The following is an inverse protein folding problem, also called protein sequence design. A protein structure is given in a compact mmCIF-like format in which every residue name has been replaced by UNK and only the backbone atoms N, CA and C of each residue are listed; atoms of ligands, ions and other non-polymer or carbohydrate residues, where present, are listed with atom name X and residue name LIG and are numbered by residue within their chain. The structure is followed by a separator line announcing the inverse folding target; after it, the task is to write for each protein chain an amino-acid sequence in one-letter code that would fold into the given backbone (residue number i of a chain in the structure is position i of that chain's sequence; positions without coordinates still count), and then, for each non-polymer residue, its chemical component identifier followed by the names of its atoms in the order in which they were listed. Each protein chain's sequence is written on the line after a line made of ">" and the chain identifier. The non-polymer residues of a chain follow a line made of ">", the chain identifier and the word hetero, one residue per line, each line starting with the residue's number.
data_IF_605622117492
#
_entry.id   IF_605622117492
#
_cell.length_a   1.000
_cell.length_b   1.000
_cell.length_c   1.000
_cell.angle_alpha   90.00
_cell.angle_beta   90.00
_cell.angle_gamma   90.00
#
_symmetry.space_group_name_H-M   'P 1'
#
loop_
_entity.id
_entity.type
_entity.pdbx_description
1 polymer ?
#
# COMPACT_ATOMS: atom_id res chain seq x y z
N UNK A 1 45.33 54.25 42.31
CA UNK A 1 46.47 53.53 41.75
C UNK A 1 45.73 52.33 41.25
N UNK A 2 45.71 51.49 40.17
CA UNK A 2 45.04 50.07 39.84
C UNK A 2 44.24 49.51 40.89
N UNK A 3 43.05 49.15 40.29
CA UNK A 3 42.45 47.69 40.34
C UNK A 3 41.22 47.74 39.44
N UNK A 4 41.61 47.96 37.91
CA UNK A 4 41.01 47.21 37.03
C UNK A 4 41.75 45.78 36.96
N UNK A 5 41.12 45.00 36.10
CA UNK A 5 41.68 43.53 36.00
C UNK A 5 41.15 42.20 37.16
N UNK A 6 39.58 42.14 37.18
CA UNK A 6 39.40 41.15 36.90
C UNK A 6 38.19 40.75 36.34
N UNK A 7 38.44 40.83 34.90
CA UNK A 7 37.24 40.89 34.29
C UNK A 7 37.84 39.53 33.85
N UNK A 8 37.82 38.63 34.43
CA UNK A 8 38.60 36.97 34.47
C UNK A 8 37.22 36.31 34.00
N UNK A 9 36.87 36.37 32.76
CA UNK A 9 36.70 35.10 31.42
C UNK A 9 35.58 33.97 32.10
N UNK A 10 34.31 34.13 32.79
CA UNK A 10 33.14 33.48 32.25
C UNK A 10 33.24 32.87 30.88
N UNK A 11 34.02 32.51 30.80
CA UNK A 11 34.17 31.65 29.02
C UNK A 11 32.92 30.56 29.65
N UNK A 12 31.67 30.73 28.68
CA UNK A 12 30.46 29.97 28.49
C UNK A 12 30.93 29.12 27.98
N UNK A 13 30.89 27.95 28.86
CA UNK A 13 31.42 26.69 28.01
C UNK A 13 30.30 26.22 27.68
N UNK A 14 30.11 27.02 26.25
CA UNK A 14 29.12 25.97 25.25
C UNK A 14 28.64 24.56 25.06
N UNK A 15 28.81 23.89 26.47
CA UNK A 15 28.18 22.79 25.79
C UNK A 15 28.02 22.28 24.27
N UNK A 16 28.18 22.08 23.68
CA UNK A 16 27.56 21.71 22.38
C UNK A 16 27.60 20.10 22.61
N UNK A 17 26.27 19.97 22.76
CA UNK A 17 25.63 18.72 23.10
C UNK A 17 25.77 17.80 21.96
N UNK A 18 26.82 16.70 21.34
CA UNK A 18 26.53 16.11 21.01
C UNK A 18 26.07 15.39 19.93
N UNK A 19 25.25 15.85 19.39
CA UNK A 19 23.78 15.47 18.75
C UNK A 19 24.12 14.43 17.31
N UNK A 20 23.57 13.65 17.76
CA UNK A 20 23.55 12.24 17.02
C UNK A 20 23.28 12.54 15.59
N UNK A 21 23.56 13.17 14.75
CA UNK A 21 22.89 13.11 13.38
C UNK A 21 22.37 11.99 12.94
N UNK A 22 20.94 12.11 12.59
CA UNK A 22 20.03 11.02 11.95
C UNK A 22 20.42 10.74 10.77
N UNK A 23 20.38 9.47 10.26
CA UNK A 23 20.60 8.92 9.21
C UNK A 23 19.91 7.97 8.60
N UNK A 24 19.29 7.99 7.82
CA UNK A 24 18.11 6.81 7.26
C UNK A 24 19.13 5.21 7.08
N UNK A 25 18.75 4.19 7.73
CA UNK A 25 19.14 3.27 7.15
C UNK A 25 18.37 2.55 6.53
N UNK A 26 17.91 2.54 5.48
CA UNK A 26 17.21 1.67 4.40
C UNK A 26 17.26 0.19 4.79
N UNK A 27 16.34 -1.12 5.10
CA UNK A 27 16.95 -1.83 5.16
C UNK A 27 15.58 -2.65 4.42
N UNK A 28 15.94 -4.14 4.15
CA UNK A 28 14.92 -5.55 3.77
C UNK A 28 14.77 -6.17 4.48
N UNK A 29 13.49 -6.59 4.82
CA UNK A 29 13.09 -7.69 5.33
C UNK A 29 14.00 -8.98 4.09
N UNK A 30 14.70 -10.12 4.85
CA UNK A 30 15.20 -11.03 4.16
C UNK A 30 14.64 -12.57 4.64
N UNK A 31 14.22 -12.90 6.12
CA UNK A 31 13.54 -14.00 6.47
C UNK A 31 12.47 -13.65 7.66
N UNK A 32 11.74 -14.76 7.73
CA UNK A 32 10.59 -14.78 8.71
C UNK A 32 10.69 -16.03 9.08
N UNK A 33 9.91 -16.30 10.61
CA UNK A 33 9.88 -17.39 11.02
C UNK A 33 8.13 -16.97 11.50
N UNK A 34 7.37 -17.75 11.40
CA UNK A 34 6.38 -17.64 11.77
C UNK A 34 6.07 -18.48 12.50
N UNK A 35 5.80 -18.36 13.63
CA UNK A 35 4.92 -19.07 14.89
C UNK A 35 3.26 -19.08 15.00
N UNK A 36 2.94 -19.76 15.57
CA UNK A 36 1.53 -19.72 15.79
C UNK A 36 1.15 -18.53 16.71
N UNK A 37 0.96 -17.25 17.31
CA UNK A 37 0.98 -16.58 17.52
C UNK A 37 1.48 -14.96 17.05
N UNK A 38 2.92 -15.21 16.51
CA UNK A 38 3.70 -14.40 16.17
C UNK A 38 4.36 -14.54 15.10
N UNK A 39 5.04 -13.52 14.59
CA UNK A 39 6.84 -13.77 13.64
C UNK A 39 7.87 -12.89 13.85
N UNK A 40 9.42 -13.76 13.74
CA UNK A 40 10.21 -13.26 13.79
C UNK A 40 10.67 -12.84 12.35
N UNK A 41 10.84 -11.25 12.45
CA UNK A 41 11.06 -10.55 10.74
C UNK A 41 13.08 -10.61 11.28
N UNK A 42 13.66 -10.94 10.32
CA UNK A 42 14.80 -10.93 10.17
C UNK A 42 15.34 -9.43 8.89
N UNK A 43 16.06 -8.23 8.78
CA UNK A 43 16.19 -7.62 8.18
C UNK A 43 17.46 -7.38 7.95
N UNK A 44 17.58 -7.19 6.97
CA UNK A 44 18.98 -7.12 6.93
C UNK A 44 19.62 -5.57 5.78
N UNK A 45 20.74 -4.58 6.07
CA UNK A 45 21.03 -3.53 5.44
C UNK A 45 22.43 -3.33 5.45
N UNK A 46 22.58 -2.45 4.94
CA UNK A 46 24.23 -2.37 4.21
C UNK A 46 24.18 -0.33 4.38
N UNK A 47 25.33 0.54 5.14
CA UNK A 47 25.39 1.42 4.88
C UNK A 47 26.98 2.40 5.76
N UNK A 48 28.07 3.13 4.65
CA UNK A 48 28.77 3.56 4.91
C UNK A 48 28.60 5.17 6.10
N UNK A 49 29.06 4.65 7.35
CA UNK A 49 29.19 5.53 8.40
C UNK A 49 29.89 6.31 8.36
N UNK A 50 29.79 7.80 8.86
CA UNK A 50 30.85 8.70 8.83
C UNK A 50 31.69 8.41 10.21
N UNK A 51 32.83 9.01 10.48
CA UNK A 51 33.67 9.33 11.31
C UNK A 51 33.16 10.40 12.81
N UNK A 52 32.70 9.52 13.87
CA UNK A 52 31.96 9.86 14.93
C UNK A 52 30.64 9.46 15.18
N UNK A 53 29.92 9.94 15.79
CA UNK A 53 28.82 9.66 16.24
C UNK A 53 27.34 9.51 15.14
N UNK A 54 26.46 8.94 14.86
CA UNK A 54 25.61 8.94 14.16
C UNK A 54 24.05 7.89 14.66
N UNK A 55 22.97 8.59 14.58
CA UNK A 55 22.28 7.79 14.71
C UNK A 55 21.29 7.09 13.26
N UNK A 56 21.56 6.10 13.11
CA UNK A 56 20.75 5.26 12.13
C UNK A 56 19.46 4.88 12.25
N UNK A 57 18.43 5.49 11.78
CA UNK A 57 17.11 5.44 11.83
C UNK A 57 16.27 4.35 11.03
N UNK A 58 16.10 3.36 11.08
CA UNK A 58 15.21 1.91 10.63
C UNK A 58 13.69 2.73 10.59
N UNK A 59 12.97 2.98 9.20
CA UNK A 59 11.67 2.91 9.41
C UNK A 59 11.04 1.76 8.75
N UNK A 60 10.02 1.63 8.64
CA UNK A 60 8.51 0.79 7.98
C UNK A 60 8.47 -0.28 8.79
N UNK A 61 8.67 -0.51 10.08
CA UNK A 61 8.44 -1.45 10.99
C UNK A 61 6.95 -1.37 11.14
N UNK A 62 6.41 -2.91 11.65
CA UNK A 62 5.29 -2.86 12.21
C UNK A 62 4.54 -1.90 13.55
N UNK A 63 3.48 -1.34 13.78
CA UNK A 63 3.29 -0.93 15.25
C UNK A 63 3.18 -2.34 16.00
N UNK A 64 3.19 -3.20 15.96
CA UNK A 64 3.26 -4.59 16.39
C UNK A 64 3.98 -5.07 16.75
N UNK A 65 5.15 -4.48 16.60
CA UNK A 65 6.76 -4.83 16.91
C UNK A 65 7.08 -5.07 18.42
N UNK A 66 7.16 -6.09 19.25
CA UNK A 66 7.30 -5.84 20.80
C UNK A 66 9.23 -5.68 20.63
N UNK A 67 9.32 -4.44 21.24
CA UNK A 67 10.33 -3.61 21.51
C UNK A 67 10.84 -4.16 22.40
N UNK A 68 11.14 -4.89 22.95
CA UNK A 68 11.75 -5.79 23.90
C UNK A 68 12.71 -7.20 23.19
N UNK A 69 12.16 -7.78 22.08
CA UNK A 69 12.39 -8.86 21.04
C UNK A 69 13.61 -7.67 19.96
N UNK A 70 13.92 -6.68 20.42
CA UNK A 70 15.02 -5.87 19.33
C UNK A 70 16.49 -6.35 19.45
N UNK A 71 16.84 -6.86 18.30
CA UNK A 71 18.12 -7.31 18.01
C UNK A 71 19.06 -6.79 17.44
N UNK A 72 19.94 -5.95 16.95
CA UNK A 72 20.64 -5.39 16.50
C UNK A 72 22.12 -5.71 16.37
N UNK A 73 22.49 -6.69 15.41
CA UNK A 73 23.49 -7.05 15.34
C UNK A 73 24.89 -5.74 13.55
N UNK A 74 25.75 -5.71 14.08
CA UNK A 74 26.32 -4.99 13.45
C UNK A 74 27.65 -5.08 13.15
N UNK A 75 28.07 -5.53 11.61
CA UNK A 75 29.69 -5.84 11.36
C UNK A 75 30.39 -4.81 10.42
N UNK A 76 31.42 -4.36 11.30
CA UNK A 76 32.48 -3.27 10.76
C UNK A 76 33.05 -2.77 11.64
N UNK A 77 34.02 -1.32 11.56
CA UNK A 77 34.81 -0.53 11.74
C UNK A 77 33.86 0.16 13.27
N UNK A 78 32.67 -0.18 13.66
CA UNK A 78 31.78 0.64 14.07
C UNK A 78 31.94 0.30 15.22
N UNK A 79 31.38 1.07 16.29
CA UNK A 79 31.06 0.26 18.27
C UNK A 79 29.04 0.49 17.92
N UNK A 80 28.16 -0.18 18.19
CA UNK A 80 26.95 0.23 18.68
C UNK A 80 26.75 0.77 20.02
N UNK A 81 26.80 1.69 20.40
CA UNK A 81 26.42 2.48 21.59
C UNK A 81 25.03 2.04 21.87
N UNK A 82 23.71 2.08 21.15
CA UNK A 82 22.78 1.91 22.13
C UNK A 82 21.40 1.56 20.78
N UNK A 83 20.40 0.70 21.33
CA UNK A 83 19.34 0.09 20.51
C UNK A 83 18.29 0.76 21.23
N UNK A 84 17.24 1.92 20.67
CA UNK A 84 16.23 1.93 21.18
C UNK A 84 14.96 2.29 19.88
N UNK A 85 13.61 1.69 20.30
CA UNK A 85 12.52 1.94 20.02
C UNK A 85 11.86 3.21 19.35
N UNK A 86 10.73 3.75 18.76
CA UNK A 86 10.27 4.99 18.98
C UNK A 86 8.73 4.60 18.42
N UNK A 87 7.77 5.07 18.35
CA UNK A 87 6.78 5.12 17.78
C UNK A 87 6.83 7.00 16.84
N UNK A 88 6.89 6.82 15.63
CA UNK A 88 6.60 7.39 14.49
C UNK A 88 4.87 7.68 14.24
N UNK A 89 4.91 8.94 14.76
CA UNK A 89 3.07 8.66 14.26
C UNK A 89 2.58 10.09 12.83
N UNK A 90 3.76 10.31 12.32
CA UNK A 90 3.83 11.31 11.25
C UNK A 90 3.85 10.49 10.26
N UNK A 91 3.47 9.05 9.93
CA UNK A 91 3.90 8.19 9.05
C UNK A 91 3.07 7.97 8.27
N UNK A 92 2.20 9.00 7.43
CA UNK A 92 0.78 9.56 6.75
C UNK A 92 1.53 9.17 5.43
N UNK A 93 2.61 8.56 4.77
CA UNK A 93 3.50 7.99 3.33
C UNK A 93 2.71 6.49 2.98
N UNK A 94 2.62 5.63 3.93
CA UNK A 94 1.92 4.48 3.30
C UNK A 94 0.17 4.30 2.69
N UNK A 95 -0.19 5.90 3.41
CA UNK A 95 -1.57 5.79 3.25
C UNK A 95 -1.67 6.36 2.11
N UNK A 96 -0.99 7.46 2.21
CA UNK A 96 -1.54 8.41 1.11
C UNK A 96 -0.89 7.39 -0.12
N UNK A 97 0.02 6.99 -0.33
CA UNK A 97 0.17 6.04 -2.17
C UNK A 97 -1.25 5.50 -2.45
N UNK A 98 -1.47 4.12 -1.46
CA UNK A 98 -2.69 3.57 -1.39
C UNK A 98 -3.98 4.53 -1.50
N UNK A 99 -4.17 5.75 -0.98
CA UNK A 99 -5.24 6.42 -1.16
C UNK A 99 -5.24 7.09 -2.53
N UNK A 100 -4.08 7.55 -2.93
CA UNK A 100 -3.78 8.34 -4.23
C UNK A 100 -3.90 7.01 -5.15
N UNK A 101 -3.59 5.91 -5.10
CA UNK A 101 -3.88 5.00 -6.25
C UNK A 101 -5.21 4.61 -6.98
N UNK A 102 -6.12 4.69 -5.18
CA UNK A 102 -7.59 4.69 -5.12
C UNK A 102 -8.65 6.04 -5.80
N UNK A 103 -7.82 7.15 -5.88
CA UNK A 103 -8.32 8.74 -5.72
C UNK A 103 -7.74 8.31 -7.69
N UNK A 104 -6.97 7.46 -8.10
CA UNK A 104 -6.64 7.75 -9.42
C UNK A 104 -7.41 6.95 -10.22
N UNK A 105 -7.74 5.43 -9.62
CA UNK A 105 -9.29 4.47 -10.04
C UNK A 105 -10.27 5.66 -10.09
N UNK A 106 -11.02 6.25 -9.55
CA UNK A 106 -11.99 6.97 -9.20
C UNK A 106 -11.91 7.96 -10.68
N UNK A 107 -10.62 9.02 -10.66
CA UNK A 107 -10.46 10.09 -11.18
C UNK A 107 -10.86 9.26 -13.07
N UNK A 108 -9.99 8.36 -13.15
CA UNK A 108 -10.59 7.47 -14.38
C UNK A 108 -11.94 7.09 -14.67
N UNK A 109 -12.23 6.60 -13.71
CA UNK A 109 -13.97 6.49 -13.55
C UNK A 109 -14.70 7.00 -13.76
N UNK A 110 -14.68 8.41 -13.46
CA UNK A 110 -14.95 9.71 -14.02
C UNK A 110 -14.63 9.79 -15.25
N UNK A 111 -13.48 10.24 -15.88
CA UNK A 111 -13.21 10.64 -17.32
C UNK A 111 -14.42 9.70 -18.19
N UNK A 112 -14.37 8.09 -17.50
CA UNK A 112 -15.28 7.35 -18.47
C UNK A 112 -16.70 7.35 -18.35
N UNK A 113 -17.18 8.31 -17.24
CA UNK A 113 -18.98 8.31 -17.19
C UNK A 113 -18.42 9.57 -17.96
N UNK A 114 -18.00 10.48 -17.97
CA UNK A 114 -17.83 12.02 -18.30
C UNK A 114 -18.06 12.05 -20.42
N UNK A 115 -16.90 11.00 -20.38
CA UNK A 115 -16.64 10.45 -22.17
C UNK A 115 -18.61 9.60 -22.75
N UNK A 116 -19.08 8.93 -21.56
CA UNK A 116 -19.66 8.38 -22.17
C UNK A 116 -21.33 9.10 -21.85
N UNK A 117 -21.70 10.11 -21.30
CA UNK A 117 -22.45 11.31 -21.26
C UNK A 117 -22.15 12.10 -22.51
N UNK A 118 -21.21 12.39 -22.52
CA UNK A 118 -20.77 13.08 -24.00
C UNK A 118 -21.20 12.32 -25.50
N UNK A 119 -21.57 11.28 -25.19
CA UNK A 119 -21.86 10.24 -26.40
C UNK A 119 -23.27 10.41 -26.17
N UNK A 120 -24.04 10.72 -24.99
CA UNK A 120 -25.35 10.51 -24.75
C UNK A 120 -25.97 11.49 -25.16
N UNK A 121 -25.23 12.64 -25.53
CA UNK A 121 -25.47 13.85 -26.15
C UNK A 121 -25.67 14.05 -27.36
N UNK A 122 -24.32 13.60 -28.20
CA UNK A 122 -24.46 13.08 -29.55
C UNK A 122 -25.72 12.27 -29.70
N UNK A 123 -25.73 11.04 -29.29
CA UNK A 123 -27.03 10.51 -29.55
C UNK A 123 -28.56 11.31 -29.71
N UNK A 124 -28.98 11.99 -28.38
CA UNK A 124 -29.83 13.24 -28.42
C UNK A 124 -30.09 14.08 -30.10
N UNK A 125 -28.71 14.61 -30.00
CA UNK A 125 -28.49 15.27 -31.07
C UNK A 125 -29.35 14.50 -32.35
N UNK A 126 -28.55 13.84 -32.57
CA UNK A 126 -29.35 12.70 -33.89
C UNK A 126 -30.37 12.53 -33.94
N UNK A 127 -30.55 11.74 -32.82
CA UNK A 127 -32.25 11.51 -32.44
C UNK A 127 -33.01 12.45 -33.26
N UNK A 128 -33.03 13.86 -32.48
CA UNK A 128 -33.50 15.20 -32.54
C UNK A 128 -33.46 15.32 -34.19
N UNK A 129 -32.37 15.34 -35.13
CA UNK A 129 -32.32 15.42 -36.39
C UNK A 129 -32.64 14.49 -37.32
N UNK A 130 -32.92 13.03 -36.51
CA UNK A 130 -33.57 12.10 -37.25
C UNK A 130 -35.22 12.26 -37.01
N UNK A 131 -35.61 12.70 -35.83
CA UNK A 131 -36.65 13.09 -35.90
C UNK A 131 -37.52 14.76 -36.56
N UNK A 132 -36.76 15.54 -37.04
CA UNK A 132 -36.78 16.90 -37.26
C UNK A 132 -36.89 16.56 -39.02
N UNK A 133 -36.54 15.35 -39.74
CA UNK A 133 -36.48 14.81 -40.75
C UNK A 133 -37.12 13.65 -41.60
N UNK A 134 -38.52 13.64 -40.48
CA UNK A 134 -39.99 12.59 -40.73
C UNK A 134 -40.72 13.21 -41.93
N UNK A 135 -40.76 14.34 -42.31
CA UNK A 135 -40.96 15.29 -43.01
C UNK A 135 -40.98 14.51 -44.66
N UNK A 136 -41.56 13.85 -45.40
CA UNK A 136 -40.70 13.34 -46.80
C UNK A 136 -41.08 14.00 -47.74
N UNK A 137 -42.35 14.73 -47.35
CA UNK A 137 -42.88 15.67 -48.80
C UNK A 137 -42.40 16.86 -48.55
N UNK A 138 -41.36 17.56 -49.28
CA UNK A 138 -41.58 19.48 -49.69
C UNK A 138 -43.56 19.63 -50.00
N UNK A 139 -43.34 20.84 -49.94
CA UNK A 139 -44.86 21.22 -50.51
C UNK A 139 -45.06 21.51 -52.34
N UNK A 140 -44.32 20.25 -52.60
CA UNK A 140 -44.60 20.14 -54.31
C UNK A 140 -44.25 18.76 -54.62
N UNK A 141 -44.38 18.03 -53.81
CA UNK A 141 -43.79 16.70 -54.48
C UNK A 141 -44.75 15.59 -53.84
N UNK A 142 -45.42 14.15 -55.01
CA UNK A 142 -45.73 13.53 -54.70
C UNK A 142 -44.79 12.33 -54.51
N UNK A 143 -45.07 11.61 -53.13
CA UNK A 143 -44.63 10.76 -52.64
C UNK A 143 -45.06 9.29 -52.67
N UNK A 144 -44.54 8.65 -53.77
CA UNK A 144 -45.13 6.99 -53.90
C UNK A 144 -44.99 6.15 -52.72
N UNK A 145 -45.97 5.21 -52.45
CA UNK A 145 -46.23 4.32 -51.45
C UNK A 145 -44.67 3.31 -50.86
N UNK A 146 -43.82 3.02 -52.24
CA UNK A 146 -42.42 2.44 -51.90
C UNK A 146 -41.67 2.93 -51.50
N UNK A 147 -41.72 4.64 -51.61
CA UNK A 147 -40.35 5.75 -51.05
C UNK A 147 -40.97 5.42 -49.73
N UNK A 148 -42.26 5.38 -49.30
CA UNK A 148 -42.33 5.61 -48.08
C UNK A 148 -42.52 4.37 -46.94
N UNK A 149 -42.80 3.78 -47.63
CA UNK A 149 -42.25 2.45 -47.06
C UNK A 149 -40.47 2.41 -46.98
N UNK A 150 -40.01 2.55 -47.77
CA UNK A 150 -38.35 2.62 -47.32
C UNK A 150 -37.96 3.63 -46.66
N UNK A 151 -38.49 4.45 -46.81
CA UNK A 151 -38.18 5.54 -45.52
C UNK A 151 -38.81 5.20 -43.73
N UNK A 152 -39.72 4.55 -43.84
CA UNK A 152 -40.22 4.08 -42.35
C UNK A 152 -39.30 3.01 -42.47
N UNK A 153 -39.07 1.62 -42.90
CA UNK A 153 -37.78 0.98 -42.93
C UNK A 153 -36.36 1.48 -42.85
N UNK A 154 -36.08 2.49 -43.05
CA UNK A 154 -34.73 3.13 -42.60
C UNK A 154 -34.78 4.25 -41.59
N UNK A 155 -35.90 4.58 -40.68
CA UNK A 155 -36.07 5.33 -40.33
C UNK A 155 -36.53 3.99 -38.40
N UNK A 156 -36.72 3.68 -38.52
CA UNK A 156 -36.98 2.44 -37.72
C UNK A 156 -35.85 1.79 -37.57
N UNK A 157 -35.06 1.55 -38.35
CA UNK A 157 -33.14 0.70 -37.58
C UNK A 157 -32.66 1.54 -37.54
N UNK A 158 -32.48 3.24 -38.06
CA UNK A 158 -31.59 3.87 -37.26
C UNK A 158 -32.05 4.17 -35.88
N UNK A 159 -33.66 4.61 -35.44
CA UNK A 159 -33.85 4.64 -34.32
C UNK A 159 -33.61 3.74 -33.53
N UNK A 160 -34.08 2.29 -33.91
CA UNK A 160 -33.51 1.19 -33.20
C UNK A 160 -32.09 0.92 -32.48
N UNK A 161 -31.67 1.35 -33.51
CA UNK A 161 -29.83 1.39 -33.64
C UNK A 161 -29.49 2.45 -32.10
N UNK A 162 -29.77 3.66 -32.33
CA UNK A 162 -29.81 4.63 -31.88
C UNK A 162 -30.58 3.95 -29.71
N UNK A 163 -31.18 3.84 -29.83
CA UNK A 163 -32.23 3.77 -28.94
C UNK A 163 -31.56 2.26 -28.09
N UNK A 164 -30.45 1.22 -28.97
CA UNK A 164 -29.94 0.40 -28.56
C UNK A 164 -28.40 1.24 -27.95
N UNK A 165 -27.99 1.42 -28.62
CA UNK A 165 -26.88 2.21 -28.32
C UNK A 165 -26.70 2.97 -27.04
N UNK A 166 -27.97 4.11 -26.50
CA UNK A 166 -28.13 4.58 -25.56
C UNK A 166 -28.38 3.98 -24.56
N UNK A 167 -29.21 2.66 -24.48
CA UNK A 167 -29.26 1.46 -23.30
C UNK A 167 -28.27 0.73 -23.02
N UNK A 168 -27.17 0.75 -23.59
CA UNK A 168 -25.69 0.26 -23.27
C UNK A 168 -24.85 0.62 -23.02
N UNK A 169 -25.05 2.30 -22.82
CA UNK A 169 -24.14 3.60 -22.48
C UNK A 169 -24.64 3.63 -21.17
N UNK A 170 -26.35 3.35 -20.74
CA UNK A 170 -27.06 3.85 -19.58
C UNK A 170 -26.56 3.04 -19.14
N UNK A 171 -26.55 1.73 -18.91
CA UNK A 171 -25.94 0.83 -18.24
C UNK A 171 -24.62 0.45 -18.17
N UNK A 172 -23.83 0.69 -18.97
CA UNK A 172 -22.05 1.03 -18.78
C UNK A 172 -22.05 2.46 -17.08
N UNK A 173 -22.67 3.32 -17.51
CA UNK A 173 -22.58 4.37 -16.54
C UNK A 173 -23.02 3.94 -15.18
N UNK A 174 -24.25 2.81 -14.89
CA UNK A 174 -24.84 2.72 -13.66
C UNK A 174 -23.38 1.37 -12.94
N UNK A 175 -23.20 0.25 -14.11
CA UNK A 175 -22.09 -0.69 -13.67
C UNK A 175 -20.99 0.44 -12.70
N UNK A 176 -20.26 1.66 -13.86
CA UNK A 176 -19.15 2.64 -13.58
C UNK A 176 -19.47 3.40 -12.32
N UNK A 177 -20.64 3.87 -11.80
CA UNK A 177 -21.05 4.69 -10.91
C UNK A 177 -21.05 3.33 -9.82
N UNK A 178 -21.93 2.16 -9.91
CA UNK A 178 -21.54 0.73 -8.25
C UNK A 178 -20.21 0.73 -8.76
N UNK A 179 -19.23 1.03 -9.12
CA UNK A 179 -17.64 0.35 -8.87
C UNK A 179 -16.81 2.04 -8.81
N UNK A 180 -17.34 2.69 -8.50
CA UNK A 180 -16.51 4.22 -8.23
C UNK A 180 -17.34 4.67 -6.77
N UNK A 181 -18.62 4.00 -6.08
CA UNK A 181 -19.27 3.70 -5.14
C UNK A 181 -18.32 2.83 -4.08
N UNK A 182 -18.12 1.71 -4.51
CA UNK A 182 -16.98 0.78 -3.95
C UNK A 182 -15.72 1.11 -3.32
N UNK A 183 -15.14 2.26 -4.52
CA UNK A 183 -13.85 2.91 -4.53
C UNK A 183 -13.70 3.37 -3.45
N UNK A 184 -15.21 4.56 -3.34
CA UNK A 184 -15.36 5.55 -2.35
C UNK A 184 -15.28 5.21 -0.64
N UNK A 185 -15.82 3.61 -0.34
CA UNK A 185 -16.03 3.04 0.69
C UNK A 185 -14.74 3.00 0.88
N UNK A 186 -13.77 2.14 -0.24
CA UNK A 186 -12.74 1.21 0.04
C UNK A 186 -11.73 2.79 0.89
N UNK A 187 -11.72 3.98 0.20
CA UNK A 187 -11.30 5.27 0.41
C UNK A 187 -11.32 5.30 1.84
N UNK A 188 -12.24 5.10 2.36
CA UNK A 188 -13.16 5.77 3.57
C UNK A 188 -13.08 4.44 4.49
N UNK A 189 -12.56 3.32 4.45
CA UNK A 189 -11.91 2.95 5.04
C UNK A 189 -10.66 2.33 5.62
N UNK A 190 -9.98 2.88 4.33
CA UNK A 190 -8.41 3.07 4.32
C UNK A 190 -8.40 4.22 5.43
N UNK A 191 -8.92 5.43 5.54
CA UNK A 191 -9.06 6.74 6.06
C UNK A 191 -9.32 6.55 7.33
N UNK A 192 -10.26 5.79 7.88
CA UNK A 192 -11.16 5.92 9.16
C UNK A 192 -10.19 4.43 10.07
N UNK A 193 -9.44 3.77 9.21
CA UNK A 193 -8.87 2.92 10.20
C UNK A 193 -8.01 4.00 11.48
N UNK A 194 -7.79 3.49 12.87
CA UNK A 194 -7.11 4.61 13.21
C UNK A 194 -5.08 4.44 12.73
N UNK A 195 -4.65 5.46 12.58
CA UNK A 195 -3.39 5.42 12.77
C UNK A 195 -2.67 4.75 13.74
N UNK A 196 -1.95 3.71 13.01
CA UNK A 196 -1.51 2.93 13.74
C UNK A 196 0.04 3.42 13.96
N UNK A 197 0.82 3.98 15.13
CA UNK A 197 2.26 4.71 14.48
C UNK A 197 3.11 3.65 14.11
N UNK A 198 3.71 4.36 13.02
CA UNK A 198 5.16 3.27 12.70
C UNK A 198 6.03 2.95 13.55
N UNK A 199 6.41 1.58 13.69
CA UNK A 199 7.26 1.93 14.85
C UNK A 199 8.64 2.11 13.85
N UNK A 200 9.97 3.03 14.63
CA UNK A 200 11.07 2.95 14.13
C UNK A 200 12.14 2.83 14.98
N UNK A 201 13.63 1.87 14.48
CA UNK A 201 14.87 1.39 15.77
C UNK A 201 15.91 2.88 15.11
N UNK A 202 15.95 3.38 16.38
CA UNK A 202 17.04 3.77 16.38
C UNK A 202 18.61 3.37 16.78
N UNK A 203 19.15 3.11 15.89
CA UNK A 203 20.81 2.61 16.47
C UNK A 203 21.77 3.44 16.63
N UNK A 204 22.04 3.59 17.82
CA UNK A 204 23.48 4.93 17.78
C UNK A 204 24.68 4.25 17.74
N UNK A 205 25.57 4.72 16.84
CA UNK A 205 26.64 4.10 16.74
C UNK A 205 28.01 5.29 16.80
N UNK A 206 29.27 4.67 17.11
CA UNK A 206 30.67 5.59 16.67
C UNK A 206 31.49 5.17 16.38
N UNK A 207 32.43 5.75 15.30
CA UNK A 207 33.44 5.31 14.34
C UNK A 207 34.30 6.24 14.66
N UNK A 208 35.11 5.46 14.71
CA UNK A 208 36.74 5.80 14.61
C UNK A 208 37.42 6.57 12.99
N UNK A 209 37.03 6.16 12.40
CA UNK A 209 37.25 6.15 10.56
C UNK A 209 35.69 5.85 9.80
N UNK A 210 35.71 6.63 8.80
CA UNK A 210 34.68 6.34 7.99
C UNK A 210 34.65 4.68 7.80
N UNK A 211 33.79 3.66 7.66
CA UNK A 211 33.98 2.70 7.83
C UNK A 211 32.18 2.12 7.21
N UNK A 212 32.22 0.83 6.51
CA UNK A 212 31.55 0.37 6.12
C UNK A 212 30.57 -0.66 7.06
N UNK A 213 28.92 -0.11 7.14
CA UNK A 213 28.71 -1.04 8.06
C UNK A 213 27.53 -1.90 7.64
N UNK A 214 27.71 -3.34 8.05
CA UNK A 214 26.54 -3.77 7.51
C UNK A 214 25.88 -4.40 8.89
N UNK A 215 24.07 -4.31 8.89
CA UNK A 215 23.88 -4.59 10.17
C UNK A 215 22.59 -5.70 9.67
N UNK A 216 22.17 -6.31 10.74
CA UNK A 216 21.20 -7.64 11.10
C UNK A 216 20.20 -7.18 12.06
N UNK A 217 19.16 -7.01 11.94
CA UNK A 217 17.87 -6.44 12.49
C UNK A 217 17.18 -7.63 13.09
N UNK A 218 16.89 -7.95 13.91
CA UNK A 218 16.04 -9.88 14.41
C UNK A 218 14.67 -8.78 15.45
N UNK A 219 13.39 -9.20 15.50
CA UNK A 219 12.62 -8.66 16.14
C UNK A 219 11.37 -9.66 16.30
N UNK A 220 10.68 -9.54 17.41
CA UNK A 220 8.64 -10.40 16.77
C UNK A 220 8.20 -9.03 16.67
N UNK A 221 7.04 -9.64 15.83
CA UNK A 221 5.85 -8.95 15.61
C UNK A 221 4.43 -9.76 16.17
N UNK A 222 3.31 -9.20 16.45
CA UNK A 222 2.50 -9.97 16.44
C UNK A 222 1.38 -9.61 15.35
N UNK A 223 -0.23 -9.99 15.64
CA UNK A 223 -0.60 -10.62 14.52
C UNK A 223 -0.43 -11.26 13.34
N UNK A 224 0.70 -11.88 13.19
CA UNK A 224 1.14 -12.96 12.26
C UNK A 224 1.14 -14.57 13.17
N UNK A 225 0.47 -15.42 12.06
CA UNK A 225 0.93 -16.52 13.11
C UNK A 225 0.50 -17.40 11.75
N UNK A 226 0.58 -19.02 12.23
CA UNK A 226 0.48 -20.23 11.55
C UNK A 226 -0.37 -20.98 12.23
N UNK A 227 -1.16 -21.95 11.40
CA UNK A 227 -1.93 -23.42 11.82
C UNK A 227 -1.62 -24.42 10.96
N UNK A 228 -1.88 -25.57 11.69
CA UNK A 228 -1.54 -27.12 10.78
C UNK A 228 -2.71 -27.53 10.31
N UNK A 229 -3.07 -27.83 9.21
CA UNK A 229 -3.73 -28.13 8.60
C UNK A 229 -3.50 -29.46 7.91
N UNK A 230 -4.34 -30.89 8.61
CA UNK A 230 -4.17 -32.13 7.61
C UNK A 230 -4.82 -32.24 6.64
N UNK A 231 -4.34 -32.84 5.48
CA UNK A 231 -5.23 -33.37 3.99
C UNK A 231 -5.05 -35.19 4.17
N UNK A 232 -6.06 -35.60 5.01
CA UNK A 232 -6.04 -37.09 5.19
C UNK A 232 -6.81 -37.59 3.58
N UNK A 233 -6.20 -38.42 2.75
CA UNK A 233 -6.59 -39.67 2.00
C UNK A 233 -6.77 -40.82 1.77
N UNK A 234 -7.78 -41.67 2.20
CA UNK A 234 -8.05 -42.77 2.27
C UNK A 234 -8.66 -43.71 1.02
N UNK A 235 -8.07 -44.15 0.53
CA UNK A 235 -8.69 -44.96 -0.90
C UNK A 235 -9.30 -45.94 -0.51
N UNK A 236 -8.88 -47.15 0.18
CA UNK A 236 -9.60 -48.75 0.57
C UNK A 236 -9.01 -48.89 1.69
N UNK A 237 -8.83 -50.05 2.63
CA UNK A 237 -8.69 -50.44 3.75
C UNK A 237 -7.17 -51.37 3.79
N UNK A 238 -7.49 -51.38 2.22
CA UNK A 238 -5.65 -52.06 1.92
C UNK A 238 -4.67 -51.25 1.46
N UNK A 239 -4.96 -49.86 1.22
CA UNK A 239 -3.66 -48.70 0.92
C UNK A 239 -3.55 -48.20 1.85
N UNK A 240 -1.91 -47.98 2.00
CA UNK A 240 -1.48 -46.76 2.91
C UNK A 240 -2.69 -45.58 2.45
N UNK A 241 -2.29 -44.95 4.01
CA UNK A 241 -3.24 -43.55 4.60
C UNK A 241 -2.39 -42.40 3.76
N UNK A 242 -2.53 -41.46 2.81
CA UNK A 242 -1.82 -40.29 2.24
C UNK A 242 -2.16 -39.01 3.44
N UNK A 243 -1.18 -38.73 4.17
CA UNK A 243 -1.24 -37.53 4.84
C UNK A 243 -0.21 -36.06 4.63
N UNK A 244 -1.14 -35.46 3.63
CA UNK A 244 -0.59 -34.20 3.21
C UNK A 244 -0.60 -32.96 4.61
N UNK A 245 0.55 -32.70 4.70
CA UNK A 245 0.79 -31.02 5.57
C UNK A 245 0.40 -30.09 5.05
N UNK A 246 -0.26 -29.42 5.34
CA UNK A 246 -1.01 -28.02 4.95
C UNK A 246 -0.25 -27.02 6.32
N UNK A 247 -0.10 -25.88 5.68
CA UNK A 247 0.24 -24.62 6.61
C UNK A 247 -0.96 -23.63 6.09
N UNK A 248 -2.27 -22.81 6.89
CA UNK A 248 -2.27 -21.90 6.92
C UNK A 248 -1.75 -20.80 7.68
N UNK A 249 -1.91 -19.87 6.93
CA UNK A 249 -0.54 -18.62 7.43
C UNK A 249 -1.63 -17.15 7.39
N UNK A 250 -1.52 -16.61 8.38
CA UNK A 250 -2.24 -14.72 8.44
C UNK A 250 -1.12 -14.29 8.71
N UNK A 251 -1.67 -12.81 8.39
CA UNK A 251 -0.75 -11.85 8.19
C UNK A 251 -1.20 -10.22 8.44
N UNK A 252 -1.19 -9.72 9.50
CA UNK A 252 -2.03 -8.74 9.63
C UNK A 252 -1.15 -7.53 10.63
N UNK A 253 0.44 -7.74 10.29
CA UNK A 253 1.37 -7.10 11.07
C UNK A 253 1.30 -5.21 10.14
N UNK A 254 0.90 -5.01 9.09
CA UNK A 254 0.69 -3.87 8.33
C UNK A 254 2.26 -3.77 7.79
N UNK A 255 3.25 -4.88 7.42
CA UNK A 255 4.08 -4.58 6.87
C UNK A 255 4.13 -5.11 5.37
N UNK A 256 4.19 -5.33 4.65
CA UNK A 256 4.43 -5.88 2.88
C UNK A 256 5.43 -7.53 3.40
N UNK A 257 5.77 -8.68 2.97
CA UNK A 257 6.85 -9.45 3.38
C UNK A 257 6.91 -9.84 1.58
N UNK A 258 7.38 -8.80 0.62
CA UNK A 258 7.58 -9.52 -1.22
C UNK A 258 8.65 -10.21 -0.97
N UNK A 259 8.73 -11.62 -1.24
CA UNK A 259 9.91 -12.24 -1.87
C UNK A 259 10.58 -12.59 -0.69
N UNK A 260 10.34 -12.69 0.29
CA UNK A 260 11.62 -13.32 2.22
C UNK A 260 11.21 -15.19 2.07
N UNK A 261 11.91 -15.34 2.59
CA UNK A 261 12.33 -16.90 3.16
C UNK A 261 11.41 -16.96 4.29
N UNK A 262 10.17 -17.59 4.17
CA UNK A 262 9.56 -18.08 5.15
C UNK A 262 9.74 -19.51 5.78
N UNK A 263 9.94 -19.23 6.91
CA UNK A 263 9.60 -20.46 8.31
C UNK A 263 9.06 -20.39 8.78
N UNK A 264 8.46 -22.00 9.16
CA UNK A 264 7.39 -22.06 10.65
C UNK A 264 8.22 -22.92 11.60
N UNK A 265 7.34 -22.48 12.38
CA UNK A 265 7.86 -22.91 13.30
C UNK A 265 6.71 -23.01 15.00
N UNK A 266 6.35 -24.44 15.54
CA UNK A 266 5.75 -24.96 16.50
C UNK A 266 6.24 -24.55 17.94
N UNK A 267 7.52 -24.02 18.45
CA UNK A 267 7.91 -22.92 19.15
C UNK A 267 7.00 -21.76 19.95
N UNK A 268 7.31 -21.89 21.13
CA UNK A 268 7.01 -20.62 21.25
C UNK A 268 8.21 -19.43 21.88
N UNK A 269 8.47 -18.44 20.69
CA UNK A 269 9.75 -17.82 21.24
C UNK A 269 9.87 -16.88 22.34
N UNK A 270 8.69 -16.96 22.96
CA UNK A 270 8.41 -15.79 24.48
C UNK A 270 8.69 -16.87 25.38
N UNK A 271 9.04 -17.81 25.17
CA UNK A 271 9.02 -19.14 26.49
C UNK A 271 10.83 -19.35 26.35
N UNK A 272 11.51 -18.56 27.88
CA UNK A 272 12.82 -18.79 27.34
C UNK A 272 12.91 -20.52 28.27
N UNK A 273 13.74 -21.28 27.57
CA UNK A 273 14.25 -22.65 27.76
C UNK A 273 14.99 -22.46 29.31
#
# INVERSE_FOLDING_TARGET
>A
MKLQILFFLLLAQQTFGQTFKEVELKSSIKEVTVFLQSAQITRAAKKSITMGKSALIIKGLSPHVDEKSIQVKGIGDFTILSVNHRLNYLNETVRSSKVDSLFKLINKIDSDVALKKARLEVLSVKLSLLNANKLLSGQNTSVSLTQLKQAIDLYDKELMGLKTEELKINTAIIKLNKSREKLALQVNEVRNKKELPSSEIVVRVESKANAQGSFKITYLVANAGWFPKYDVRVKDVQSPIALNYKADVYQNTGVDWKNVKLKFSNGNPNQSG
#
